data_IF_058773398878
#
_entry.id   IF_058773398878
#
_cell.length_a   1.000
_cell.length_b   1.000
_cell.length_c   1.000
_cell.angle_alpha   90.00
_cell.angle_beta   90.00
_cell.angle_gamma   90.00
#
_symmetry.space_group_name_H-M   'P 1'
#
loop_
_entity.id
_entity.type
_entity.pdbx_description
1 polymer ?
#
# COMPACT_ATOMS: atom_id res chain seq x y z
N UNK A 1 -42.93 57.97 20.87
CA UNK A 1 -41.46 58.33 21.01
C UNK A 1 -41.11 56.92 20.64
N UNK A 2 -39.99 56.80 19.45
CA UNK A 2 -39.61 55.38 19.43
C UNK A 2 -38.46 55.08 19.93
N UNK A 3 -38.23 54.05 21.14
CA UNK A 3 -37.07 53.75 21.65
C UNK A 3 -36.00 53.01 20.66
N UNK A 4 -34.92 53.74 20.70
CA UNK A 4 -33.81 53.22 20.17
C UNK A 4 -32.98 51.88 20.70
N UNK A 5 -32.92 50.97 20.35
CA UNK A 5 -32.42 49.84 20.58
C UNK A 5 -30.51 50.62 21.24
N UNK A 6 -30.14 49.93 21.82
CA UNK A 6 -28.28 50.11 21.71
C UNK A 6 -27.59 49.43 20.47
N UNK A 7 -27.31 50.80 20.31
CA UNK A 7 -26.11 49.91 19.29
C UNK A 7 -25.18 48.78 18.98
N UNK A 8 -24.65 48.49 20.43
CA UNK A 8 -23.89 47.60 20.86
C UNK A 8 -23.97 46.23 20.53
N UNK A 9 -24.76 45.63 20.04
CA UNK A 9 -25.15 44.17 19.58
C UNK A 9 -24.55 44.15 18.26
N UNK A 10 -24.11 44.85 17.49
CA UNK A 10 -23.56 44.86 15.95
C UNK A 10 -22.37 44.05 16.00
N UNK A 11 -21.43 44.75 16.67
CA UNK A 11 -19.76 44.43 16.66
C UNK A 11 -19.72 43.36 17.20
N UNK A 12 -20.48 42.54 18.08
CA UNK A 12 -20.18 41.08 18.73
C UNK A 12 -20.27 40.05 17.88
N UNK A 13 -21.50 40.04 16.68
CA UNK A 13 -21.61 39.02 15.78
C UNK A 13 -20.47 38.28 15.09
N UNK A 14 -19.72 39.44 14.57
CA UNK A 14 -18.80 38.50 14.14
C UNK A 14 -17.30 37.85 14.62
N UNK A 15 -17.06 38.22 16.05
CA UNK A 15 -16.21 37.74 16.83
C UNK A 15 -16.54 36.92 17.61
N UNK A 16 -18.59 36.44 17.69
CA UNK A 16 -18.85 35.69 18.33
C UNK A 16 -18.87 34.35 17.00
N UNK A 17 -19.36 35.05 15.62
CA UNK A 17 -19.22 33.49 14.28
C UNK A 17 -17.91 33.30 14.06
N UNK A 18 -16.85 33.97 14.53
CA UNK A 18 -14.99 33.46 14.26
C UNK A 18 -14.90 32.57 15.35
N UNK A 19 -15.18 32.76 16.56
CA UNK A 19 -15.07 31.67 17.77
C UNK A 19 -15.67 30.72 17.42
N UNK A 20 -16.92 30.21 17.07
CA UNK A 20 -17.45 29.35 16.88
C UNK A 20 -17.06 28.38 15.86
N UNK A 21 -16.54 29.22 14.24
CA UNK A 21 -15.73 28.63 13.73
C UNK A 21 -14.55 27.83 13.98
N UNK A 22 -13.73 28.49 14.53
CA UNK A 22 -12.49 27.89 15.20
C UNK A 22 -12.88 26.69 16.36
N UNK A 23 -14.03 27.25 17.03
CA UNK A 23 -14.47 25.82 18.13
C UNK A 23 -14.25 24.77 17.13
N UNK A 24 -15.63 24.50 15.87
CA UNK A 24 -15.69 23.76 15.31
C UNK A 24 -14.78 22.79 14.62
N UNK A 25 -14.05 24.26 13.75
CA UNK A 25 -12.75 23.13 13.31
C UNK A 25 -11.61 22.41 14.43
N UNK A 26 -11.41 23.52 15.51
CA UNK A 26 -10.71 22.55 16.66
C UNK A 26 -11.36 21.07 16.82
N UNK A 27 -12.87 21.02 17.30
CA UNK A 27 -13.94 19.81 17.61
C UNK A 27 -13.34 19.00 16.49
N UNK A 28 -13.44 18.98 14.94
CA UNK A 28 -13.47 18.14 14.16
C UNK A 28 -12.10 17.54 13.98
N UNK A 29 -10.76 18.53 13.96
CA UNK A 29 -9.46 18.31 14.03
C UNK A 29 -9.49 17.12 15.22
N UNK A 30 -10.04 16.97 16.24
CA UNK A 30 -9.97 16.38 17.75
C UNK A 30 -10.66 14.69 17.03
N UNK A 31 -12.00 15.31 16.78
CA UNK A 31 -12.80 13.60 16.53
C UNK A 31 -11.77 12.94 15.01
N UNK A 32 -11.23 13.84 14.46
CA UNK A 32 -10.31 12.97 13.46
C UNK A 32 -9.55 12.44 13.90
N UNK A 33 -8.81 12.62 14.83
CA UNK A 33 -7.01 11.98 15.49
C UNK A 33 -7.92 11.01 16.64
N UNK A 34 -8.92 11.37 16.82
CA UNK A 34 -9.25 10.16 17.83
C UNK A 34 -9.62 8.69 17.36
N UNK A 35 -10.26 8.71 15.72
CA UNK A 35 -10.59 7.66 15.44
C UNK A 35 -9.95 6.64 14.49
N UNK A 36 -8.59 7.64 14.63
CA UNK A 36 -7.66 6.69 13.56
C UNK A 36 -7.10 5.95 14.87
N UNK A 37 -6.85 5.96 15.99
CA UNK A 37 -6.00 5.39 16.88
C UNK A 37 -7.23 4.26 17.54
N UNK A 38 -8.18 3.92 17.24
CA UNK A 38 -9.08 2.65 17.48
C UNK A 38 -9.01 1.93 16.56
N UNK A 39 -8.82 1.98 15.25
CA UNK A 39 -8.46 1.17 13.92
C UNK A 39 -7.24 0.46 13.63
N UNK A 40 -6.02 0.86 14.77
CA UNK A 40 -5.03 0.32 14.80
C UNK A 40 -4.56 -1.21 15.41
N UNK A 41 -5.60 -1.50 15.87
CA UNK A 41 -5.92 -2.73 16.87
C UNK A 41 -6.26 -4.34 15.69
N UNK A 42 -5.55 -4.06 14.96
CA UNK A 42 -4.94 -5.41 14.09
C UNK A 42 -3.91 -6.20 14.61
N UNK A 43 -4.16 -7.25 15.00
CA UNK A 43 -2.53 -8.30 15.74
C UNK A 43 -1.76 -8.47 14.31
N UNK A 44 -0.47 -7.78 14.89
CA UNK A 44 0.34 -8.45 14.24
C UNK A 44 1.08 -9.83 14.02
N UNK A 45 0.75 -10.42 12.71
CA UNK A 45 0.69 -11.67 12.70
C UNK A 45 2.62 -11.56 12.55
N UNK A 46 3.04 -12.15 13.19
CA UNK A 46 4.54 -12.47 12.75
C UNK A 46 5.12 -12.44 11.38
N UNK A 47 5.99 -11.71 10.85
CA UNK A 47 6.14 -11.44 9.81
C UNK A 47 7.36 -13.27 9.71
N UNK A 48 7.01 -14.15 9.43
CA UNK A 48 8.00 -15.14 9.02
C UNK A 48 8.76 -14.18 7.46
N UNK A 49 9.96 -14.44 8.43
CA UNK A 49 11.30 -14.22 7.57
C UNK A 49 12.12 -15.24 6.76
N UNK A 50 11.14 -15.36 6.30
CA UNK A 50 11.80 -16.24 4.81
C UNK A 50 12.52 -15.69 3.82
N UNK A 51 13.78 -15.59 4.64
CA UNK A 51 14.97 -15.22 3.18
C UNK A 51 14.76 -15.82 2.20
N UNK A 52 14.35 -15.26 1.37
CA UNK A 52 14.46 -14.92 -0.42
C UNK A 52 16.18 -15.20 -0.59
N UNK A 53 16.89 -16.21 -0.59
CA UNK A 53 18.39 -16.11 -1.24
C UNK A 53 18.05 -15.73 -2.94
N UNK A 54 18.37 -14.60 -3.21
CA UNK A 54 18.54 -14.47 -4.17
C UNK A 54 19.21 -14.80 -5.37
N UNK A 55 19.05 -16.16 -5.85
CA UNK A 55 19.48 -17.02 -6.75
C UNK A 55 19.53 -16.31 -8.07
N UNK A 56 20.10 -15.66 -8.76
CA UNK A 56 20.46 -15.19 -10.21
C UNK A 56 20.80 -16.51 -10.92
N UNK A 57 19.47 -16.39 -11.60
CA UNK A 57 19.74 -17.28 -13.22
C UNK A 57 20.99 -17.77 -13.21
N UNK A 58 21.74 -18.66 -14.26
CA UNK A 58 22.70 -18.82 -15.40
C UNK A 58 21.89 -19.40 -16.61
N UNK A 59 22.19 -18.49 -17.75
CA UNK A 59 21.14 -18.32 -18.59
C UNK A 59 22.61 -19.07 -19.59
N UNK A 60 23.45 -20.73 -19.46
CA UNK A 60 25.03 -21.13 -20.29
C UNK A 60 24.07 -21.22 -22.17
N UNK A 61 24.85 -20.43 -22.58
CA UNK A 61 25.23 -21.32 -23.73
C UNK A 61 25.78 -22.69 -23.76
N UNK A 62 25.45 -23.39 -24.50
CA UNK A 62 26.54 -24.31 -25.12
C UNK A 62 26.73 -24.32 -26.39
N UNK A 63 27.93 -23.86 -27.04
CA UNK A 63 28.62 -24.09 -28.00
C UNK A 63 29.24 -25.29 -28.20
N UNK A 64 29.03 -25.96 -29.10
CA UNK A 64 29.60 -27.49 -29.55
C UNK A 64 31.00 -27.76 -29.50
N UNK A 65 31.38 -28.88 -28.76
CA UNK A 65 32.69 -29.55 -29.70
C UNK A 65 32.00 -31.11 -29.26
N UNK A 66 32.42 -31.95 -30.80
CA UNK A 66 32.16 -33.01 -30.48
C UNK A 66 33.44 -33.74 -30.22
N UNK A 67 33.23 -35.10 -29.10
CA UNK A 67 34.00 -35.94 -28.62
C UNK A 67 33.36 -36.90 -28.19
N UNK A 68 33.82 -38.00 -29.20
CA UNK A 68 33.30 -39.71 -29.34
C UNK A 68 33.55 -40.07 -27.82
N UNK A 69 32.56 -39.88 -26.52
CA UNK A 69 32.73 -40.54 -25.56
C UNK A 69 31.53 -41.57 -25.14
N UNK A 70 32.03 -42.90 -24.54
CA UNK A 70 31.67 -43.90 -24.41
C UNK A 70 30.28 -44.22 -24.09
N UNK A 71 29.29 -44.55 -24.38
CA UNK A 71 28.19 -45.54 -23.55
C UNK A 71 28.27 -46.10 -22.11
N UNK A 72 27.98 -45.02 -21.22
CA UNK A 72 28.05 -45.85 -19.78
C UNK A 72 26.30 -45.13 -19.94
N UNK A 73 26.09 -46.32 -19.62
CA UNK A 73 24.44 -46.30 -18.75
C UNK A 73 24.36 -45.11 -17.86
N UNK A 74 23.42 -43.99 -18.72
CA UNK A 74 23.06 -43.26 -18.12
C UNK A 74 21.85 -43.58 -17.09
N UNK A 75 22.25 -44.47 -15.79
CA UNK A 75 21.23 -44.81 -15.36
C UNK A 75 20.36 -43.29 -14.65
N UNK A 76 18.94 -43.65 -15.76
CA UNK A 76 17.32 -42.68 -16.07
C UNK A 76 17.54 -41.95 -13.96
N UNK A 77 18.30 -41.04 -13.87
CA UNK A 77 17.92 -40.35 -12.55
C UNK A 77 16.76 -39.92 -13.02
N UNK A 78 15.17 -41.07 -12.15
CA UNK A 78 14.48 -40.84 -12.24
C UNK A 78 14.01 -39.64 -11.33
N UNK A 79 13.48 -38.67 -11.90
CA UNK A 79 13.37 -37.63 -11.43
C UNK A 79 12.53 -37.30 -10.56
N UNK A 80 12.77 -36.74 -8.91
CA UNK A 80 11.35 -37.52 -8.63
C UNK A 80 10.53 -36.55 -8.53
N UNK A 81 9.31 -37.85 -8.32
CA UNK A 81 8.38 -37.13 -8.94
C UNK A 81 7.23 -36.29 -8.20
N UNK A 82 7.36 -34.79 -8.30
CA UNK A 82 7.15 -33.39 -7.58
C UNK A 82 6.22 -33.92 -7.05
N UNK A 83 5.64 -34.11 -6.12
CA UNK A 83 3.98 -34.35 -5.51
C UNK A 83 3.51 -33.31 -5.57
N UNK A 84 2.76 -32.79 -6.42
CA UNK A 84 1.95 -31.82 -6.78
C UNK A 84 0.66 -31.84 -6.00
N UNK A 85 0.45 -32.08 -4.65
CA UNK A 85 -0.17 -31.53 -3.97
C UNK A 85 -0.72 -30.32 -4.35
N UNK A 86 -1.61 -30.08 -5.00
CA UNK A 86 -2.53 -28.89 -5.19
C UNK A 86 -2.62 -28.15 -3.52
N UNK A 87 -2.05 -27.64 -3.52
CA UNK A 87 -1.92 -26.04 -2.27
C UNK A 87 -3.17 -25.41 -2.77
N UNK A 88 -4.04 -25.34 -2.32
CA UNK A 88 -5.91 -24.96 -2.71
C UNK A 88 -4.99 -23.66 -2.63
N UNK A 89 -4.91 -22.51 -3.42
CA UNK A 89 -4.99 -20.89 -2.69
C UNK A 89 -6.25 -20.26 -2.03
N UNK A 90 -5.77 -19.71 -0.72
CA UNK A 90 -6.65 -19.53 0.56
C UNK A 90 -7.90 -18.73 0.10
N UNK A 91 -7.16 -17.11 -1.33
CA UNK A 91 -7.68 -16.52 -1.39
C UNK A 91 -8.82 -16.41 -2.39
N UNK A 92 -9.58 -16.54 -2.65
CA UNK A 92 -11.04 -16.36 -3.25
C UNK A 92 -10.75 -14.70 -4.81
N UNK A 93 -9.69 -14.05 -4.39
CA UNK A 93 -9.88 -12.89 -5.19
C UNK A 93 -8.68 -12.45 -4.76
N UNK A 94 -8.14 -11.73 -6.21
CA UNK A 94 -6.81 -10.94 -5.55
C UNK A 94 -7.58 -9.16 -6.63
N UNK A 95 -6.95 -8.55 -5.32
CA UNK A 95 -7.34 -6.82 -5.67
C UNK A 95 -5.91 -6.42 -5.50
N UNK A 96 -6.02 -6.18 -7.30
CA UNK A 96 -4.68 -5.24 -7.56
C UNK A 96 -5.19 -4.10 -7.78
N UNK A 97 -4.51 -3.08 -7.07
CA UNK A 97 -4.32 -1.73 -7.17
C UNK A 97 -2.81 -0.74 -7.61
N UNK A 98 -3.49 -0.09 -8.61
CA UNK A 98 -2.58 0.42 -9.44
C UNK A 98 -2.50 1.92 -9.10
N UNK A 99 -1.69 2.61 -8.72
CA UNK A 99 -1.52 4.23 -8.57
C UNK A 99 -0.48 5.15 -9.18
N UNK A 100 -0.67 6.09 -9.88
CA UNK A 100 0.05 6.90 -10.15
C UNK A 100 -0.33 8.41 -9.10
N UNK A 101 0.99 8.81 -9.11
CA UNK A 101 1.08 10.27 -8.21
C UNK A 101 1.80 11.41 -9.06
N UNK A 102 1.45 12.52 -7.99
CA UNK A 102 2.48 13.79 -9.01
C UNK A 102 3.58 13.57 -8.00
N UNK A 103 4.58 14.14 -8.59
CA UNK A 103 5.81 14.05 -8.49
C UNK A 103 6.72 15.38 -8.75
N UNK A 104 7.88 15.33 -7.46
CA UNK A 104 8.73 16.66 -8.39
C UNK A 104 10.54 16.26 -8.60
N UNK A 105 10.77 15.75 -9.92
CA UNK A 105 12.45 15.40 -10.01
C UNK A 105 13.29 16.36 -9.24
N UNK A 106 14.40 15.29 -9.03
CA UNK A 106 15.38 15.92 -7.80
C UNK A 106 15.11 15.97 -6.12
N UNK A 107 13.60 16.28 -5.82
CA UNK A 107 13.52 15.90 -4.86
C UNK A 107 13.51 14.15 -4.21
N UNK A 108 13.16 14.37 -2.72
CA UNK A 108 13.77 13.42 -1.70
C UNK A 108 11.31 13.09 -1.73
N UNK A 109 11.64 12.14 -0.53
CA UNK A 109 10.12 11.32 -0.34
C UNK A 109 9.70 12.38 0.41
N UNK A 110 10.34 13.75 0.83
CA UNK A 110 9.30 14.89 1.68
C UNK A 110 8.54 15.28 0.74
N UNK A 111 8.57 15.60 -0.94
CA UNK A 111 7.69 15.85 -1.62
C UNK A 111 6.23 15.64 -0.85
N UNK A 112 5.07 16.53 -1.16
CA UNK A 112 3.32 15.55 -0.79
C UNK A 112 3.30 15.15 -2.38
N UNK A 113 3.32 14.01 -2.65
CA UNK A 113 3.01 13.51 -4.03
C UNK A 113 1.32 12.84 -3.64
N UNK A 114 0.33 13.60 -4.64
CA UNK A 114 -0.76 13.78 -4.41
C UNK A 114 -1.26 12.20 -5.54
N UNK A 115 -2.18 11.56 -5.07
CA UNK A 115 -2.56 10.93 -6.21
C UNK A 115 -3.44 11.11 -7.24
N UNK A 116 -3.39 10.97 -8.78
CA UNK A 116 -3.60 11.54 -9.79
C UNK A 116 -4.51 10.49 -10.49
N UNK A 117 -3.65 9.19 -10.25
CA UNK A 117 -4.86 8.14 -11.43
C UNK A 117 -4.57 6.94 -10.31
N UNK A 118 -5.72 6.22 -9.95
CA UNK A 118 -6.21 4.93 -9.39
C UNK A 118 -6.78 4.21 -10.57
N UNK A 119 -6.35 3.10 -10.56
CA UNK A 119 -6.81 1.68 -11.32
C UNK A 119 -7.44 0.18 -10.28
N UNK A 120 -8.04 -0.26 -10.56
CA UNK A 120 -8.50 -0.98 -9.46
C UNK A 120 -8.79 -2.35 -10.42
N UNK A 121 -8.29 -3.70 -10.13
CA UNK A 121 -8.44 -4.91 -11.09
C UNK A 121 -8.90 -5.91 -9.89
N UNK A 122 -9.79 -6.33 -10.46
CA UNK A 122 -10.33 -7.81 -9.15
C UNK A 122 -9.65 -9.20 -10.18
N UNK A 123 -9.27 -9.82 -10.36
CA UNK A 123 -8.70 -11.57 -10.49
C UNK A 123 -9.26 -12.60 -9.39
N UNK A 124 -9.75 -12.88 -10.39
CA UNK A 124 -10.65 -14.13 -10.16
C UNK A 124 -10.53 -15.34 -10.32
#
# INVERSE_FOLDING_TARGET
MPLSLPQIHQELLPFAFLAFVLLAFALSRWYFTTNQALNDSKPVQPISTRNKTLSSQPTHRTDSKTGDFEEQDIEMIKEPAIDRTFVKQTYEAFLVLDVEATCMPGTDFNYPNEIIVSSSQSLK
#
